data_IF_898639774694
#
_entry.id   IF_898639774694
#
_cell.length_a   1.000
_cell.length_b   1.000
_cell.length_c   1.000
_cell.angle_alpha   90.00
_cell.angle_beta   90.00
_cell.angle_gamma   90.00
#
_symmetry.space_group_name_H-M   'P 1'
#
loop_
_entity.id
_entity.type
_entity.pdbx_description
1 polymer ?
#
# COMPACT_ATOMS: atom_id res chain seq x y z
N UNK A 1 5.90 21.09 -50.66
CA UNK A 1 4.39 20.46 -49.96
C UNK A 1 4.89 19.25 -48.89
N UNK A 2 5.49 20.25 -47.60
CA UNK A 2 5.39 19.36 -46.41
C UNK A 2 5.05 19.71 -45.06
N UNK A 3 4.69 21.04 -45.30
CA UNK A 3 4.14 21.81 -43.85
C UNK A 3 2.80 21.79 -43.15
N UNK A 4 2.06 20.83 -43.71
CA UNK A 4 0.74 20.07 -43.28
C UNK A 4 0.76 19.15 -41.84
N UNK A 5 1.81 17.94 -42.68
CA UNK A 5 1.86 16.89 -41.88
C UNK A 5 2.45 17.15 -39.99
N UNK A 6 2.96 17.81 -40.17
CA UNK A 6 4.16 18.41 -39.18
C UNK A 6 2.79 18.57 -37.50
N UNK A 7 1.78 19.28 -37.95
CA UNK A 7 0.64 19.50 -36.99
C UNK A 7 0.39 18.86 -36.29
N UNK A 8 -0.36 17.92 -37.33
CA UNK A 8 -1.26 16.64 -37.07
C UNK A 8 -0.43 15.76 -36.08
N UNK A 9 0.62 15.92 -36.25
CA UNK A 9 1.77 14.71 -35.02
C UNK A 9 1.80 15.59 -34.05
N UNK A 10 1.93 16.38 -33.92
CA UNK A 10 1.75 17.35 -32.38
C UNK A 10 0.16 17.44 -31.96
N UNK A 11 -0.93 17.04 -32.47
CA UNK A 11 -2.15 16.89 -32.28
C UNK A 11 -2.31 15.46 -31.54
N UNK A 12 -1.67 14.41 -31.91
CA UNK A 12 -1.49 13.01 -31.46
C UNK A 12 -0.81 12.81 -30.07
N UNK A 13 -0.08 13.60 -29.87
CA UNK A 13 0.95 13.49 -28.79
C UNK A 13 -0.02 13.93 -26.78
N UNK A 14 -1.12 14.80 -27.33
CA UNK A 14 -2.20 15.10 -26.32
C UNK A 14 -2.77 14.36 -25.87
N UNK A 15 -3.18 13.60 -26.74
CA UNK A 15 -4.16 12.05 -26.40
C UNK A 15 -3.80 11.09 -25.32
N UNK A 16 -2.26 11.03 -24.73
CA UNK A 16 -1.60 9.96 -23.98
C UNK A 16 -0.78 10.25 -23.29
N UNK A 17 -1.82 11.04 -21.94
CA UNK A 17 -0.93 11.81 -20.74
C UNK A 17 -1.89 11.59 -19.91
N UNK A 18 -2.87 10.38 -19.31
CA UNK A 18 -2.91 10.23 -18.40
C UNK A 18 -1.99 9.11 -17.42
N UNK A 19 -1.16 10.18 -17.06
CA UNK A 19 0.15 10.17 -16.27
C UNK A 19 0.39 10.91 -14.91
N UNK A 20 -0.27 9.79 -13.82
CA UNK A 20 0.10 9.99 -12.47
C UNK A 20 -0.11 11.34 -12.17
N UNK A 21 -1.76 11.61 -11.46
CA UNK A 21 -1.62 11.92 -9.95
C UNK A 21 -0.58 11.50 -9.05
N UNK A 22 0.65 11.13 -9.15
CA UNK A 22 2.00 11.58 -8.43
C UNK A 22 1.83 12.34 -7.15
N UNK A 23 0.74 12.88 -6.83
CA UNK A 23 0.81 13.50 -5.92
C UNK A 23 2.41 12.66 -4.83
N UNK A 24 3.53 13.74 -5.46
CA UNK A 24 4.84 14.02 -4.29
C UNK A 24 3.62 14.68 -3.24
N UNK A 25 2.91 14.40 -2.50
CA UNK A 25 2.41 14.75 -1.45
C UNK A 25 3.76 14.65 -0.04
N UNK A 26 4.51 15.92 -0.35
CA UNK A 26 5.43 16.23 0.67
C UNK A 26 5.61 15.84 1.68
N UNK A 27 6.91 15.23 2.23
CA UNK A 27 7.25 14.72 3.03
C UNK A 27 7.33 16.01 4.09
N UNK A 28 5.61 15.63 4.73
CA UNK A 28 5.49 16.82 5.75
C UNK A 28 6.27 16.30 7.27
N UNK A 29 7.49 16.35 7.38
CA UNK A 29 7.78 16.33 8.58
C UNK A 29 6.88 15.23 9.26
N UNK A 30 7.27 13.92 9.39
CA UNK A 30 5.73 13.10 10.71
C UNK A 30 7.21 13.09 11.49
N UNK A 31 6.51 14.21 12.70
CA UNK A 31 7.24 14.09 13.75
C UNK A 31 7.16 12.78 14.27
N UNK A 32 8.09 12.00 14.61
CA UNK A 32 8.37 10.95 14.81
C UNK A 32 7.89 10.79 16.52
N UNK A 33 6.41 10.73 16.74
CA UNK A 33 5.93 10.77 17.90
C UNK A 33 6.09 8.79 18.36
N UNK A 34 7.36 8.84 18.74
CA UNK A 34 7.04 7.39 19.71
C UNK A 34 6.50 6.73 19.02
N UNK A 35 6.93 5.77 18.40
CA UNK A 35 7.69 4.88 18.41
C UNK A 35 6.95 3.20 18.80
N UNK A 36 5.71 3.20 19.03
CA UNK A 36 5.07 1.93 19.59
C UNK A 36 3.96 1.71 19.02
N UNK A 37 2.83 2.34 18.63
CA UNK A 37 1.73 1.98 17.91
C UNK A 37 1.55 1.97 16.68
N UNK A 38 1.98 0.64 16.33
CA UNK A 38 1.39 0.34 14.56
C UNK A 38 -0.12 0.48 14.43
N UNK A 39 -0.37 0.00 15.57
CA UNK A 39 -2.22 -0.12 16.10
C UNK A 39 -3.28 0.91 15.36
N UNK A 40 -2.85 2.15 15.68
CA UNK A 40 -3.64 2.95 14.49
C UNK A 40 -4.09 3.39 13.27
N UNK A 41 -2.29 2.66 12.59
CA UNK A 41 -2.68 2.75 11.65
C UNK A 41 -3.06 1.98 10.93
N UNK A 42 -2.88 0.23 11.35
CA UNK A 42 -4.14 -0.78 11.29
C UNK A 42 -5.55 -0.16 11.55
N UNK A 43 -5.90 0.24 12.43
CA UNK A 43 -6.99 0.82 12.55
C UNK A 43 -7.80 1.54 11.75
N UNK A 44 -6.94 2.76 11.37
CA UNK A 44 -7.15 3.51 10.03
C UNK A 44 -7.18 2.79 9.07
N UNK A 45 -6.20 2.13 8.74
CA UNK A 45 -6.91 1.24 7.23
C UNK A 45 -8.03 0.42 7.06
N UNK A 46 -7.97 -0.37 8.43
CA UNK A 46 -9.49 -1.06 8.47
C UNK A 46 -11.09 -0.12 8.13
N UNK A 47 -10.94 0.85 9.04
CA UNK A 47 -12.22 2.35 8.97
C UNK A 47 -11.97 2.26 7.58
N UNK A 48 -11.14 2.68 6.96
CA UNK A 48 -11.16 3.05 5.34
C UNK A 48 -10.89 2.11 4.16
N UNK A 49 -11.02 0.69 4.58
CA UNK A 49 -11.12 -0.34 3.31
C UNK A 49 -12.44 -0.34 2.90
N UNK A 50 -13.36 -0.30 2.95
CA UNK A 50 -14.94 -0.09 2.52
C UNK A 50 -15.13 1.46 1.83
N UNK A 51 -14.34 2.68 2.58
CA UNK A 51 -14.62 4.25 1.83
C UNK A 51 -14.12 4.56 0.59
N UNK A 52 -12.55 3.96 0.95
CA UNK A 52 -11.47 4.85 0.02
C UNK A 52 -10.30 3.64 0.17
N UNK A 53 -10.04 2.35 -0.46
CA UNK A 53 -9.41 1.10 -0.46
C UNK A 53 -7.74 2.01 -1.01
N UNK A 54 -7.72 2.93 -1.32
CA UNK A 54 -6.41 3.20 -2.17
C UNK A 54 -5.53 3.95 -0.85
N UNK A 55 -6.38 4.65 0.01
CA UNK A 55 -6.28 5.12 1.55
C UNK A 55 -5.73 4.10 2.30
N UNK A 56 -6.48 3.09 2.51
CA UNK A 56 -6.25 2.18 3.08
C UNK A 56 -4.43 1.56 3.29
N UNK A 57 -5.00 1.55 1.21
CA UNK A 57 -3.01 0.39 1.44
C UNK A 57 -1.81 2.26 1.76
N UNK A 58 -2.67 3.31 1.74
CA UNK A 58 -1.26 4.09 2.25
C UNK A 58 -1.32 4.25 3.93
N UNK A 59 -1.84 3.60 4.17
CA UNK A 59 -1.45 3.42 5.46
C UNK A 59 -1.11 1.90 6.26
N UNK A 60 -1.21 0.92 5.29
CA UNK A 60 -0.95 -0.22 5.84
C UNK A 60 0.72 -0.35 5.15
N UNK A 61 0.89 0.63 3.57
CA UNK A 61 2.35 0.78 3.67
C UNK A 61 3.22 1.50 4.21
N UNK A 62 2.64 2.25 5.46
CA UNK A 62 3.36 2.93 6.70
C UNK A 62 3.32 2.06 7.81
N UNK A 63 2.61 1.53 8.11
CA UNK A 63 2.44 0.47 8.96
C UNK A 63 3.52 -0.48 8.43
N UNK A 64 3.78 -1.02 7.19
CA UNK A 64 4.37 -2.19 6.70
C UNK A 64 6.35 -1.66 6.77
N UNK A 65 6.12 -0.20 6.60
CA UNK A 65 7.71 0.47 7.00
C UNK A 65 7.90 0.40 8.13
N UNK A 66 7.23 0.63 9.19
CA UNK A 66 7.39 1.06 10.46
C UNK A 66 7.51 -0.27 11.10
N UNK A 67 7.19 -1.53 10.89
CA UNK A 67 7.44 -3.03 11.00
C UNK A 67 8.64 -3.36 10.90
N UNK A 68 8.62 -3.14 9.55
CA UNK A 68 10.11 -3.67 9.41
C UNK A 68 11.78 -2.68 9.69
N UNK A 69 11.20 -1.36 10.17
CA UNK A 69 12.42 -0.54 10.66
C UNK A 69 12.86 -0.99 12.16
N UNK A 70 11.45 -1.13 12.73
CA UNK A 70 11.21 -1.56 14.33
C UNK A 70 11.68 -3.62 14.27
N UNK A 71 11.82 -3.92 13.42
CA UNK A 71 12.10 -5.57 13.60
C UNK A 71 10.81 -6.18 13.97
N UNK A 72 9.83 -5.95 14.02
CA UNK A 72 8.29 -6.56 14.54
C UNK A 72 7.68 -7.01 13.63
N UNK A 73 8.20 -8.57 13.34
CA UNK A 73 8.17 -9.43 13.16
C UNK A 73 6.26 -9.85 12.84
N UNK A 74 5.62 -9.68 14.25
CA UNK A 74 4.06 -9.46 14.41
C UNK A 74 3.26 -8.81 13.85
N UNK A 75 3.30 -6.92 14.05
CA UNK A 75 2.97 -6.02 13.39
C UNK A 75 3.12 -6.46 11.64
N UNK A 76 4.37 -6.87 10.94
CA UNK A 76 4.85 -7.09 10.04
C UNK A 76 3.27 -8.29 9.33
N UNK A 77 3.52 -9.48 10.04
CA UNK A 77 2.25 -10.38 9.90
C UNK A 77 0.88 -9.81 9.59
N UNK A 78 0.32 -8.65 10.66
CA UNK A 78 -0.31 -8.64 10.78
C UNK A 78 -0.75 -7.03 9.49
N UNK A 79 0.28 -6.59 8.91
CA UNK A 79 0.18 -5.44 7.78
C UNK A 79 -0.43 -6.40 6.67
N UNK A 80 0.60 -7.58 6.40
CA UNK A 80 0.17 -8.71 5.05
C UNK A 80 -1.46 -9.07 5.44
N UNK A 81 -1.98 -9.36 6.38
CA UNK A 81 -2.56 -10.15 6.89
C UNK A 81 -3.75 -8.97 6.61
N UNK A 82 -4.12 -7.62 6.49
CA UNK A 82 -4.69 -6.66 6.12
C UNK A 82 -4.69 -6.60 4.82
N UNK A 83 -3.83 -6.47 4.11
CA UNK A 83 -3.38 -6.42 2.81
C UNK A 83 -4.27 -7.28 1.89
N UNK A 84 -4.37 -8.59 2.16
CA UNK A 84 -5.11 -9.71 1.65
C UNK A 84 -6.64 -9.34 2.05
N UNK A 85 -7.13 -9.06 3.66
CA UNK A 85 -8.14 -8.36 3.62
C UNK A 85 -8.77 -7.60 2.34
N UNK A 86 -7.78 -6.55 2.20
CA UNK A 86 -8.47 -5.65 1.83
C UNK A 86 -9.22 -5.83 -0.15
N UNK A 87 -7.70 -6.85 -0.22
CA UNK A 87 -7.67 -6.91 -1.87
C UNK A 87 -9.14 -8.23 -2.43
N UNK A 88 -9.21 -8.80 -0.85
CA UNK A 88 -10.37 -9.69 -0.90
C UNK A 88 -11.45 -9.54 -1.15
N UNK A 89 -12.07 -7.68 -0.27
CA UNK A 89 -12.97 -6.91 -0.52
C UNK A 89 -12.91 -6.37 -1.84
N UNK A 90 -11.94 -5.87 -2.61
CA UNK A 90 -12.04 -5.08 -3.86
C UNK A 90 -11.97 -6.62 -4.67
N UNK A 91 -12.32 -7.93 -4.66
CA UNK A 91 -12.67 -8.52 -5.25
C UNK A 91 -11.44 -9.47 -6.31
N UNK A 92 -10.54 -9.01 -5.79
CA UNK A 92 -9.39 -9.67 -6.27
C UNK A 92 -8.77 -11.01 -4.95
N UNK A 93 -8.80 -12.10 -5.39
CA UNK A 93 -8.62 -13.12 -4.46
C UNK A 93 -7.51 -13.64 -5.11
N UNK A 94 -6.87 -13.45 -6.13
CA UNK A 94 -6.04 -13.79 -7.02
C UNK A 94 -4.70 -13.25 -6.57
N UNK A 95 -4.97 -11.69 -6.11
CA UNK A 95 -3.78 -11.28 -5.42
C UNK A 95 -4.42 -11.10 -3.85
N UNK A 96 -4.96 -11.42 -3.43
CA UNK A 96 -5.36 -11.65 -1.44
C UNK A 96 -4.28 -12.94 -1.19
N UNK A 97 -4.57 -14.11 -1.98
CA UNK A 97 -3.81 -15.60 -1.51
C UNK A 97 -2.34 -15.20 -1.14
N UNK A 98 -1.35 -15.07 -1.64
CA UNK A 98 0.31 -14.54 -1.62
C UNK A 98 0.13 -13.71 -0.32
N UNK A 99 -0.54 -12.97 -0.45
CA UNK A 99 -0.62 -11.66 0.93
C UNK A 99 -0.74 -12.41 2.34
N UNK A 100 -1.76 -13.24 2.44
CA UNK A 100 -2.82 -14.21 3.34
C UNK A 100 -0.96 -15.67 3.37
N UNK A 101 -1.01 -15.79 2.33
CA UNK A 101 0.65 -16.88 2.70
C UNK A 101 1.54 -16.63 3.30
N UNK A 102 1.80 -15.16 3.13
CA UNK A 102 3.03 -14.07 3.48
C UNK A 102 2.82 -13.86 5.39
N UNK A 103 1.30 -13.71 5.52
CA UNK A 103 1.44 -12.82 6.91
C UNK A 103 0.90 -14.32 7.50
N UNK A 104 0.81 -15.83 7.39
CA UNK A 104 0.51 -17.04 8.18
C UNK A 104 2.45 -17.34 7.87
N UNK A 105 2.75 -17.04 6.94
CA UNK A 105 4.56 -17.83 7.48
C UNK A 105 5.49 -17.01 8.60
N UNK A 106 5.07 -15.48 8.11
CA UNK A 106 5.41 -14.88 9.19
C UNK A 106 5.45 -15.29 10.77
N UNK A 107 3.62 -15.09 10.89
CA UNK A 107 3.16 -15.82 12.50
C UNK A 107 3.52 -17.10 12.96
N UNK A 108 3.61 -17.67 11.94
CA UNK A 108 3.94 -19.45 11.99
C UNK A 108 5.79 -19.25 12.86
N UNK A 109 6.19 -18.56 12.21
CA UNK A 109 8.02 -18.63 12.58
C UNK A 109 7.78 -17.87 14.12
N UNK A 110 7.43 -16.89 13.86
CA UNK A 110 7.14 -16.43 15.38
C UNK A 110 6.88 -17.16 16.52
N UNK A 111 5.50 -18.11 16.08
CA UNK A 111 4.98 -19.07 16.68
C UNK A 111 6.25 -20.11 17.43
N UNK A 112 6.95 -20.58 16.69
CA UNK A 112 8.01 -21.24 16.50
C UNK A 112 9.30 -20.84 17.36
N UNK A 113 9.74 -19.52 17.71
CA UNK A 113 10.64 -18.77 18.14
C UNK A 113 10.27 -19.00 19.84
N UNK A 114 9.09 -18.67 19.82
CA UNK A 114 8.11 -18.45 21.14
C UNK A 114 7.86 -19.62 22.12
N UNK A 115 7.92 -20.68 21.67
CA UNK A 115 7.96 -22.33 22.64
C UNK A 115 8.90 -22.76 22.92
#
# INVERSE_FOLDING_TARGET
>A
MQNGLRIIVLLLFLGAGFGLHAQKTSFSKVRVSRTDDIKPLLDSAIQNMHSNPAKSFDYIEKALAQSINGNDKRSEGQCYQTLGIINSELGQPDLALPYFQRAVNILRVLRTICS
#
